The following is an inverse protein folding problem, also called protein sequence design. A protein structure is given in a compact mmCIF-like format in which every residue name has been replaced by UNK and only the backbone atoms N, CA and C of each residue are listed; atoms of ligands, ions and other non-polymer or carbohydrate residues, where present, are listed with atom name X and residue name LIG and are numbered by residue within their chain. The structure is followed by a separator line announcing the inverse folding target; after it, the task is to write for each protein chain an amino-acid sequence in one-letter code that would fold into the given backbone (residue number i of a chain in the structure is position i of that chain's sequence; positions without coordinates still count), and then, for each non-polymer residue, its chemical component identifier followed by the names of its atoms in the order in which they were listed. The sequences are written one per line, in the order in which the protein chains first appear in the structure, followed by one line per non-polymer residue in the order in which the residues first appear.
data_IF_860055807906
#
_entry.id   IF_860055807906
#
_cell.length_a   1.000
_cell.length_b   1.000
_cell.length_c   1.000
_cell.angle_alpha   90.00
_cell.angle_beta   90.00
_cell.angle_gamma   90.00
#
_symmetry.space_group_name_H-M   'P 1'
#
loop_
_entity.id
_entity.type
_entity.pdbx_description
1 polymer ?
#
# COMPACT_ATOMS: atom_id res chain seq x y z
N UNK A 1 -9.16 -3.21 -20.80
CA UNK A 1 -8.92 -4.71 -19.95
C UNK A 1 -8.93 -4.14 -18.57
N UNK A 2 -10.16 -5.16 -18.48
CA UNK A 2 -10.76 -5.24 -17.07
C UNK A 2 -10.36 -6.47 -15.88
N UNK A 3 -9.36 -6.07 -15.53
CA UNK A 3 -8.48 -6.96 -14.63
C UNK A 3 -8.47 -6.98 -13.26
N UNK A 4 -9.56 -6.68 -12.41
CA UNK A 4 -10.07 -6.95 -11.51
C UNK A 4 -8.82 -6.82 -10.45
N UNK A 5 -8.52 -8.22 -10.72
CA UNK A 5 -7.00 -8.63 -9.95
C UNK A 5 -6.08 -6.86 -9.53
N UNK A 6 -6.20 -5.93 -10.68
CA UNK A 6 -5.56 -4.97 -10.46
C UNK A 6 -5.77 -3.91 -9.58
N UNK A 7 -7.20 -3.87 -9.31
CA UNK A 7 -8.00 -2.86 -8.76
C UNK A 7 -7.26 -1.72 -8.25
N UNK A 8 -6.22 -1.77 -7.28
CA UNK A 8 -5.31 -0.61 -7.05
C UNK A 8 -4.63 -0.31 -7.90
N UNK A 9 -4.43 -0.59 -9.19
CA UNK A 9 -3.99 -0.02 -10.42
C UNK A 9 -4.89 0.78 -10.87
N UNK A 10 -6.31 0.31 -11.50
CA UNK A 10 -7.46 0.84 -11.86
C UNK A 10 -7.79 2.00 -11.32
N UNK A 11 -8.06 1.98 -9.48
CA UNK A 11 -9.05 2.87 -9.03
C UNK A 11 -8.28 3.44 -8.23
N UNK A 12 -6.98 3.38 -8.14
CA UNK A 12 -5.83 4.17 -7.25
C UNK A 12 -4.84 5.22 -8.22
N UNK A 13 -5.61 6.81 -8.21
CA UNK A 13 -4.97 7.64 -9.23
C UNK A 13 -3.72 7.34 -8.72
N UNK A 14 -2.78 7.24 -7.65
CA UNK A 14 -1.49 7.29 -7.14
C UNK A 14 -0.37 6.04 -8.07
N UNK A 15 -1.30 5.31 -8.88
CA UNK A 15 -0.61 4.12 -9.28
C UNK A 15 -0.62 4.70 -10.82
N UNK A 16 -0.57 5.62 -11.61
CA UNK A 16 -1.03 6.02 -12.86
C UNK A 16 0.58 5.98 -13.36
N UNK A 17 1.53 6.31 -12.95
CA UNK A 17 2.86 6.05 -12.62
C UNK A 17 3.52 5.12 -12.73
N UNK A 18 2.83 3.70 -12.30
CA UNK A 18 3.55 2.22 -12.71
C UNK A 18 2.31 1.44 -14.00
N UNK A 19 1.31 2.40 -14.10
CA UNK A 19 0.55 1.88 -16.02
C UNK A 19 1.34 2.90 -16.64
N UNK A 20 2.15 4.04 -16.70
CA UNK A 20 2.56 4.73 -17.72
C UNK A 20 4.23 3.83 -17.80
N UNK A 21 4.59 3.52 -16.67
CA UNK A 21 5.95 2.83 -16.91
C UNK A 21 5.78 1.60 -17.13
N UNK A 22 5.00 0.54 -17.18
CA UNK A 22 4.07 -0.35 -17.94
C UNK A 22 3.84 -0.33 -19.29
N UNK A 23 3.46 0.69 -19.65
CA UNK A 23 2.87 0.87 -21.11
C UNK A 23 4.08 0.89 -21.83
N UNK A 24 4.87 2.32 -21.13
CA UNK A 24 6.24 2.65 -22.08
C UNK A 24 7.29 1.81 -22.17
N UNK A 25 7.32 0.81 -21.05
CA UNK A 25 8.41 -0.20 -21.38
C UNK A 25 8.26 -1.08 -22.20
N UNK A 26 7.08 -1.66 -22.01
CA UNK A 26 5.99 -2.80 -23.38
C UNK A 26 6.41 -2.25 -24.61
N UNK A 27 6.04 -0.71 -25.33
CA UNK A 27 6.54 -0.03 -25.97
C UNK A 27 8.15 -0.31 -26.45
N UNK A 28 8.93 0.40 -25.77
CA UNK A 28 10.24 0.11 -25.35
C UNK A 28 10.75 -0.85 -25.97
N UNK A 29 10.23 -2.22 -25.33
CA UNK A 29 10.04 -3.63 -25.88
C UNK A 29 10.27 -4.27 -26.92
N UNK A 30 8.72 -3.87 -27.55
CA UNK A 30 8.25 -4.37 -28.82
C UNK A 30 9.20 -3.49 -29.91
N UNK A 31 9.66 -2.30 -29.50
CA UNK A 31 10.35 -1.11 -30.38
C UNK A 31 11.96 -1.94 -30.46
N UNK A 32 12.26 -2.25 -29.57
CA UNK A 32 13.60 -2.80 -29.43
C UNK A 32 14.08 -4.55 -30.32
N UNK A 33 12.91 -4.91 -30.29
CA UNK A 33 12.74 -6.17 -30.66
C UNK A 33 13.06 -6.25 -32.48
N UNK A 34 12.27 -5.36 -32.97
CA UNK A 34 12.35 -4.87 -34.43
C UNK A 34 14.03 -5.40 -35.09
N UNK A 35 13.93 -5.71 -36.23
CA UNK A 35 15.12 -5.93 -36.84
C UNK A 35 15.70 -4.79 -37.00
N UNK A 36 15.64 -3.01 -37.14
CA UNK A 36 15.80 -2.44 -37.25
C UNK A 36 15.41 -1.34 -36.17
N UNK A 37 15.69 -1.38 -35.12
CA UNK A 37 15.07 -0.70 -33.98
C UNK A 37 15.33 1.03 -34.26
N UNK A 38 14.45 1.72 -33.47
CA UNK A 38 14.25 3.33 -33.98
C UNK A 38 14.45 3.93 -32.41
N UNK A 39 15.05 5.38 -32.18
CA UNK A 39 15.49 6.27 -31.55
C UNK A 39 13.93 5.88 -30.61
N UNK A 40 13.05 5.74 -31.33
CA UNK A 40 11.87 5.52 -30.29
C UNK A 40 11.46 4.31 -29.04
N UNK A 41 12.51 3.41 -29.31
CA UNK A 41 12.53 2.42 -28.34
C UNK A 41 13.60 3.55 -27.22
N UNK A 42 14.39 4.53 -26.85
CA UNK A 42 15.40 4.56 -26.10
C UNK A 42 14.26 6.00 -25.55
N UNK A 43 13.53 6.66 -26.24
CA UNK A 43 12.71 7.21 -25.75
C UNK A 43 11.56 7.24 -24.76
N UNK A 44 10.85 5.97 -25.49
CA UNK A 44 9.95 4.96 -24.42
C UNK A 44 10.51 4.81 -23.30
N UNK A 45 11.88 4.19 -22.84
CA UNK A 45 12.35 3.86 -22.16
C UNK A 45 12.45 5.25 -21.00
N UNK A 46 12.87 6.23 -21.56
CA UNK A 46 13.52 7.42 -20.98
C UNK A 46 11.59 7.95 -19.98
N UNK A 47 11.10 7.97 -20.76
CA UNK A 47 9.05 8.18 -20.09
C UNK A 47 8.89 6.46 -19.50
N UNK A 48 9.40 5.58 -19.15
CA UNK A 48 9.35 4.22 -18.77
C UNK A 48 9.68 4.89 -17.21
N UNK A 49 11.25 5.32 -17.17
CA UNK A 49 11.77 5.66 -16.31
C UNK A 49 11.47 7.13 -15.66
N UNK A 50 10.93 8.02 -16.09
CA UNK A 50 10.23 8.99 -15.17
C UNK A 50 9.00 8.63 -14.69
N UNK A 51 8.23 7.37 -14.97
CA UNK A 51 7.11 7.00 -14.79
C UNK A 51 6.64 6.43 -13.05
N UNK A 52 8.07 5.26 -13.72
CA UNK A 52 8.28 4.51 -11.91
C UNK A 52 9.51 3.76 -11.84
N UNK A 53 9.70 2.71 -11.00
CA UNK A 53 10.84 2.09 -10.83
C UNK A 53 10.77 0.76 -11.98
N UNK A 54 9.71 0.45 -12.06
CA UNK A 54 9.47 -0.50 -13.52
C UNK A 54 10.44 -0.14 -14.46
N UNK A 55 10.62 1.05 -14.92
CA UNK A 55 11.40 1.55 -15.70
C UNK A 55 12.99 0.86 -16.30
N UNK A 56 13.53 0.54 -14.83
CA UNK A 56 14.85 0.04 -14.22
C UNK A 56 14.69 -1.06 -15.17
N UNK A 57 13.41 -2.05 -14.92
CA UNK A 57 13.48 -3.32 -15.92
C UNK A 57 13.56 -3.46 -17.37
N UNK A 58 12.52 -2.48 -17.66
CA UNK A 58 12.18 -2.17 -19.27
C UNK A 58 13.63 -1.43 -19.81
N UNK A 59 14.67 -0.77 -19.19
CA UNK A 59 16.14 -0.35 -19.19
C UNK A 59 17.14 -1.49 -19.32
N UNK A 60 17.07 -2.53 -18.54
CA UNK A 60 17.62 -3.82 -18.34
C UNK A 60 17.73 -4.54 -19.99
N UNK A 61 16.04 -4.80 -20.26
CA UNK A 61 15.58 -5.32 -21.27
C UNK A 61 15.80 -4.90 -22.68
N UNK A 62 15.55 -3.88 -22.50
CA UNK A 62 15.71 -2.88 -23.69
C UNK A 62 17.63 -3.39 -24.08
N UNK A 63 18.28 -3.00 -22.89
CA UNK A 63 19.85 -2.65 -23.07
C UNK A 63 20.20 -4.12 -24.03
N UNK A 64 19.71 -5.06 -23.50
CA UNK A 64 20.28 -6.09 -23.90
C UNK A 64 19.73 -7.02 -25.06
N UNK A 65 18.65 -6.54 -25.36
CA UNK A 65 17.74 -6.85 -27.15
C UNK A 65 18.57 -5.88 -27.94
N UNK A 66 19.34 -4.61 -27.69
CA UNK A 66 20.29 -3.65 -28.83
C UNK A 66 21.54 -4.28 -28.49
N UNK A 67 22.02 -4.57 -27.72
CA UNK A 67 22.91 -5.50 -27.00
C UNK A 67 23.41 -6.74 -28.18
N UNK A 68 22.63 -7.48 -28.02
CA UNK A 68 21.97 -9.18 -28.96
C UNK A 68 21.93 -8.62 -30.48
N UNK A 69 21.19 -7.44 -30.85
CA UNK A 69 21.39 -7.13 -31.85
C UNK A 69 22.09 -6.09 -32.38
N UNK A 70 23.76 -6.38 -31.82
CA UNK A 70 24.62 -5.21 -32.81
C UNK A 70 24.27 -3.56 -32.66
N UNK A 71 23.34 -3.56 -32.12
CA UNK A 71 22.56 -1.65 -32.67
C UNK A 71 23.12 -0.91 -31.84
N UNK A 72 24.46 -0.80 -31.98
CA UNK A 72 25.42 -0.20 -30.90
C UNK A 72 25.29 1.25 -30.92
N UNK A 73 24.65 2.02 -32.00
CA UNK A 73 24.25 3.63 -31.79
C UNK A 73 23.77 3.75 -31.05
N UNK A 74 22.21 2.76 -30.65
CA UNK A 74 21.46 3.01 -30.04
C UNK A 74 21.55 2.59 -28.25
N UNK A 75 22.20 1.62 -28.43
CA UNK A 75 22.86 1.25 -27.18
C UNK A 75 23.32 2.39 -26.54
N UNK A 76 24.49 3.25 -27.39
CA UNK A 76 25.35 4.46 -26.59
C UNK A 76 23.71 5.59 -26.68
N UNK A 77 22.63 5.58 -27.42
CA UNK A 77 21.84 6.57 -26.88
C UNK A 77 21.04 6.53 -25.66
N UNK A 78 21.28 4.79 -25.63
CA UNK A 78 20.34 4.54 -23.90
C UNK A 78 21.66 4.66 -22.66
N UNK A 79 22.74 4.68 -23.35
CA UNK A 79 23.47 5.03 -21.89
C UNK A 79 23.82 6.34 -21.64
N UNK A 80 23.05 7.51 -22.39
CA UNK A 80 23.06 8.75 -22.31
C UNK A 80 21.17 8.68 -21.09
N UNK A 81 20.78 8.31 -21.29
CA UNK A 81 19.39 8.08 -20.70
C UNK A 81 19.52 7.57 -19.39
N UNK A 82 20.54 6.32 -19.53
CA UNK A 82 21.00 5.71 -18.13
C UNK A 82 21.64 6.28 -17.49
N UNK A 83 22.62 7.41 -17.79
CA UNK A 83 23.71 8.24 -16.93
C UNK A 83 22.60 8.99 -16.42
N UNK A 84 21.81 9.94 -17.34
CA UNK A 84 21.15 11.19 -16.78
C UNK A 84 20.00 10.50 -15.79
N UNK A 85 19.60 9.25 -15.74
CA UNK A 85 18.52 8.67 -14.57
C UNK A 85 19.15 8.01 -13.58
N UNK A 86 20.46 7.89 -13.59
CA UNK A 86 21.42 7.41 -12.82
C UNK A 86 21.70 8.63 -11.94
N UNK A 87 22.26 9.96 -12.49
CA UNK A 87 22.72 11.12 -11.93
C UNK A 87 21.64 11.73 -10.71
N UNK A 88 20.49 11.63 -11.48
CA UNK A 88 19.29 11.91 -11.16
C UNK A 88 18.61 11.06 -9.74
N UNK A 89 19.03 9.68 -9.65
CA UNK A 89 18.41 8.63 -8.58
C UNK A 89 19.91 9.16 -7.44
N UNK A 90 21.10 9.48 -7.79
CA UNK A 90 22.39 9.62 -6.63
C UNK A 90 21.71 11.06 -5.74
N UNK A 91 21.12 11.98 -6.64
CA UNK A 91 20.88 12.79 -5.84
C UNK A 91 19.91 13.21 -5.35
N UNK A 92 18.66 12.70 -5.79
CA UNK A 92 17.52 12.58 -5.15
C UNK A 92 16.48 11.38 -4.72
N UNK A 93 17.39 9.98 -5.50
CA UNK A 93 16.66 8.80 -5.47
C UNK A 93 16.48 7.95 -3.81
N UNK A 94 15.99 7.57 -3.71
CA UNK A 94 15.97 7.05 -1.87
C UNK A 94 15.47 5.09 -2.23
N UNK A 95 16.85 4.57 -2.24
CA UNK A 95 16.71 3.06 -2.35
C UNK A 95 15.91 2.66 -1.45
N UNK A 96 14.65 1.57 -1.39
CA UNK A 96 14.01 0.77 -0.89
C UNK A 96 14.98 -0.66 -0.46
N UNK A 97 15.71 -0.90 -1.38
CA UNK A 97 16.47 -2.09 -1.19
C UNK A 97 16.94 -2.48 0.06
N UNK A 98 16.78 -3.84 0.71
CA UNK A 98 17.25 -4.07 1.95
C UNK A 98 17.77 -5.43 1.84
N UNK A 99 19.27 -5.14 1.91
CA UNK A 99 20.03 -6.70 1.73
C UNK A 99 19.61 -8.31 2.21
N UNK A 100 18.64 -7.79 3.58
CA UNK A 100 18.16 -9.21 4.21
C UNK A 100 16.58 -9.50 3.27
N UNK A 101 16.71 -8.88 1.78
CA UNK A 101 15.53 -9.21 1.13
C UNK A 101 16.27 -10.75 0.13
N UNK A 102 17.47 -10.59 -0.43
CA UNK A 102 17.80 -11.00 -1.01
C UNK A 102 17.84 -12.43 -0.88
N UNK A 103 17.86 -13.33 0.28
CA UNK A 103 17.65 -14.44 0.47
C UNK A 103 16.14 -14.89 0.09
N UNK A 104 15.07 -13.95 0.34
CA UNK A 104 13.85 -14.11 0.39
C UNK A 104 13.47 -14.20 -1.25
N UNK A 105 13.99 -13.14 -2.07
CA UNK A 105 13.59 -13.13 -3.29
C UNK A 105 13.29 -13.95 -4.15
N UNK A 106 13.97 -15.02 -4.63
CA UNK A 106 14.06 -16.36 -5.32
C UNK A 106 12.19 -17.12 -5.09
N UNK A 107 11.69 -17.04 -3.96
CA UNK A 107 10.52 -17.54 -3.63
C UNK A 107 9.67 -16.17 -3.82
N UNK A 108 9.83 -14.91 -3.18
CA UNK A 108 9.33 -14.10 -3.77
C UNK A 108 8.64 -14.19 -5.62
N UNK A 109 9.81 -14.65 -6.26
CA UNK A 109 9.54 -14.40 -7.42
C UNK A 109 8.56 -15.51 -7.84
N UNK A 110 8.89 -16.90 -7.43
CA UNK A 110 7.92 -17.72 -7.74
C UNK A 110 6.18 -17.36 -7.64
N UNK A 111 6.22 -16.69 -6.08
CA UNK A 111 5.06 -16.51 -5.62
C UNK A 111 4.12 -15.60 -6.37
N UNK A 112 5.21 -14.65 -7.10
CA UNK A 112 4.45 -13.39 -7.77
C UNK A 112 4.19 -14.11 -9.07
N UNK A 113 5.03 -14.74 -9.80
CA UNK A 113 4.54 -15.25 -11.00
C UNK A 113 2.79 -15.83 -10.99
N UNK A 114 3.27 -17.05 -9.94
CA UNK A 114 2.01 -17.51 -9.42
C UNK A 114 0.32 -16.87 -9.25
N UNK A 115 0.66 -15.33 -8.85
CA UNK A 115 -0.02 -14.49 -8.14
C UNK A 115 -0.51 -14.02 -9.48
N UNK A 116 0.43 -13.84 -10.34
CA UNK A 116 0.52 -13.04 -11.31
C UNK A 116 -0.65 -14.01 -12.69
N UNK A 117 0.01 -15.32 -12.78
CA UNK A 117 -1.43 -16.10 -13.56
C UNK A 117 -2.19 -16.12 -12.70
N UNK A 118 -2.66 -16.45 -11.78
CA UNK A 118 -3.96 -16.16 -11.22
C UNK A 118 -4.61 -14.98 -11.42
N UNK A 119 -3.73 -14.11 -11.33
CA UNK A 119 -4.46 -12.56 -11.59
C UNK A 119 -5.14 -12.55 -12.72
N UNK A 120 -4.83 -12.78 -14.11
CA UNK A 120 -5.78 -13.40 -15.40
C UNK A 120 -6.92 -14.23 -15.32
N UNK A 121 -7.19 -13.97 -14.31
CA UNK A 121 -8.59 -15.31 -14.28
C UNK A 121 -9.02 -14.80 -12.88
N UNK A 122 -8.59 -14.13 -11.97
CA UNK A 122 -8.75 -13.76 -10.69
C UNK A 122 -9.54 -15.27 -9.88
N UNK A 123 -8.71 -16.16 -9.90
CA UNK A 123 -8.23 -17.82 -9.73
C UNK A 123 -7.50 -17.88 -8.57
N UNK A 124 -7.24 -19.17 -8.32
CA UNK A 124 -6.36 -19.90 -7.13
C UNK A 124 -5.14 -19.50 -7.80
N UNK A 125 -3.84 -20.07 -7.00
CA UNK A 125 -2.72 -19.84 -6.64
C UNK A 125 -2.26 -21.41 -7.70
N UNK A 126 -2.59 -22.08 -7.78
CA UNK A 126 -2.94 -23.41 -8.77
C UNK A 126 -3.26 -23.29 -9.97
N UNK A 127 -4.41 -22.42 -10.22
CA UNK A 127 -4.36 -21.97 -11.60
C UNK A 127 -3.68 -20.99 -12.13
N UNK A 128 -2.92 -20.69 -11.15
CA UNK A 128 -1.72 -19.30 -11.56
C UNK A 128 -0.86 -20.34 -12.32
N UNK A 129 -0.12 -21.38 -11.63
CA UNK A 129 0.71 -22.11 -11.77
C UNK A 129 0.68 -23.04 -13.04
N UNK A 130 -0.12 -23.15 -13.63
CA UNK A 130 -1.11 -23.62 -14.81
C UNK A 130 -0.75 -21.90 -15.93
N UNK A 131 -1.25 -21.56 -15.75
CA UNK A 131 -0.94 -20.22 -16.36
C UNK A 131 0.59 -19.47 -16.65
N UNK A 132 1.00 -20.05 -15.71
CA UNK A 132 3.20 -20.10 -15.90
C UNK A 132 3.40 -21.26 -16.92
N UNK A 133 3.02 -22.08 -16.82
CA UNK A 133 3.97 -23.36 -17.39
C UNK A 133 3.28 -22.80 -18.75
N UNK A 134 1.87 -22.48 -18.97
CA UNK A 134 1.54 -22.46 -20.41
C UNK A 134 1.67 -21.37 -21.00
N UNK A 135 2.82 -20.33 -20.44
CA UNK A 135 2.96 -18.85 -21.28
C UNK A 135 4.57 -19.76 -21.30
N UNK A 136 5.18 -20.18 -20.41
CA UNK A 136 6.53 -21.00 -20.79
C UNK A 136 6.36 -21.74 -22.21
N UNK A 137 5.53 -22.67 -22.05
CA UNK A 137 5.29 -23.89 -23.33
C UNK A 137 5.22 -23.04 -24.75
N UNK A 138 4.65 -21.59 -24.50
CA UNK A 138 4.00 -21.01 -25.56
C UNK A 138 5.21 -19.94 -26.06
N UNK A 139 6.52 -19.86 -24.92
CA UNK A 139 7.64 -18.81 -25.42
C UNK A 139 8.61 -20.19 -25.81
N UNK A 140 8.62 -21.08 -25.05
CA UNK A 140 9.88 -22.04 -26.08
C UNK A 140 9.55 -22.52 -26.79
N UNK A 141 8.34 -23.05 -26.89
CA UNK A 141 7.96 -23.17 -28.61
C UNK A 141 7.81 -22.25 -29.62
N UNK A 142 7.94 -21.62 -29.45
CA UNK A 142 8.28 -19.87 -30.02
C UNK A 142 9.49 -19.93 -30.58
N UNK A 143 10.42 -19.87 -29.26
CA UNK A 143 11.98 -20.06 -29.76
C UNK A 143 12.31 -21.29 -30.30
N UNK A 144 11.80 -22.00 -30.69
CA UNK A 144 12.03 -23.05 -31.17
C UNK A 144 11.99 -23.21 -32.55
N UNK A 145 10.48 -23.00 -33.31
CA UNK A 145 9.77 -22.66 -34.69
C UNK A 145 10.41 -20.95 -34.63
N UNK A 146 10.19 -20.35 -34.47
CA UNK A 146 10.51 -18.75 -34.94
C UNK A 146 11.70 -18.25 -34.69
N UNK A 147 12.61 -18.84 -34.48
CA UNK A 147 13.78 -18.20 -33.72
C UNK A 147 14.50 -16.61 -34.16
N UNK A 148 14.19 -16.80 -35.41
CA UNK A 148 15.33 -15.35 -35.87
C UNK A 148 13.57 -14.26 -35.93
N UNK A 149 12.23 -14.34 -35.71
CA UNK A 149 11.96 -12.79 -36.04
C UNK A 149 11.80 -12.65 -34.42
N UNK A 150 10.92 -11.41 -35.13
CA UNK A 150 10.91 -10.01 -34.40
C UNK A 150 10.05 -10.53 -33.15
N UNK A 151 8.90 -10.92 -33.30
CA UNK A 151 7.89 -11.70 -32.31
C UNK A 151 8.43 -12.34 -31.25
N UNK A 152 9.41 -13.49 -31.71
CA UNK A 152 10.64 -14.12 -30.07
C UNK A 152 11.24 -13.30 -29.66
N UNK A 153 11.77 -12.36 -30.35
CA UNK A 153 12.68 -11.53 -29.26
C UNK A 153 11.52 -10.63 -28.39
N UNK A 154 10.82 -10.23 -28.77
CA UNK A 154 9.57 -9.43 -28.21
C UNK A 154 9.21 -10.36 -26.87
N UNK A 155 8.63 -11.72 -27.29
CA UNK A 155 8.57 -12.92 -26.54
C UNK A 155 9.64 -12.75 -25.35
N UNK A 156 10.68 -12.85 -25.68
CA UNK A 156 12.00 -12.77 -24.75
C UNK A 156 12.05 -12.20 -23.69
N UNK A 157 12.00 -10.68 -24.71
CA UNK A 157 11.99 -9.57 -23.71
C UNK A 157 11.27 -9.63 -22.79
N UNK A 158 9.87 -9.89 -23.32
CA UNK A 158 8.81 -9.57 -21.71
C UNK A 158 9.23 -10.56 -20.81
N UNK A 159 9.55 -12.33 -21.39
CA UNK A 159 9.75 -12.75 -19.67
C UNK A 159 10.87 -12.35 -19.03
N UNK A 160 11.76 -11.80 -19.68
CA UNK A 160 13.11 -11.18 -18.67
C UNK A 160 12.28 -10.15 -18.01
N UNK A 161 11.57 -8.83 -19.06
CA UNK A 161 10.78 -8.03 -18.19
C UNK A 161 10.04 -8.39 -16.75
N UNK A 162 9.53 -9.46 -16.93
CA UNK A 162 8.71 -9.93 -16.03
C UNK A 162 9.99 -10.58 -14.62
N UNK A 163 11.25 -11.25 -15.19
CA UNK A 163 11.79 -12.06 -13.68
C UNK A 163 12.70 -10.84 -13.48
N UNK A 164 12.81 -9.92 -14.33
CA UNK A 164 13.66 -8.63 -13.75
C UNK A 164 12.81 -7.99 -12.86
N UNK A 165 11.19 -7.28 -13.34
CA UNK A 165 10.43 -6.72 -12.30
C UNK A 165 10.29 -7.61 -11.07
N UNK A 166 9.95 -8.96 -11.03
CA UNK A 166 9.74 -9.21 -9.49
C UNK A 166 10.72 -9.44 -8.87
N UNK A 167 11.83 -9.40 -9.48
CA UNK A 167 13.37 -9.48 -9.05
C UNK A 167 13.58 -8.42 -8.21
N UNK A 168 13.44 -7.20 -8.77
CA UNK A 168 13.54 -5.46 -8.13
C UNK A 168 12.85 -5.83 -7.23
N UNK A 169 11.37 -5.83 -7.36
CA UNK A 169 10.39 -5.90 -6.39
C UNK A 169 10.60 -6.73 -5.11
N UNK A 170 11.14 -8.03 -5.45
CA UNK A 170 11.30 -9.03 -3.88
C UNK A 170 12.71 -8.46 -3.61
N UNK A 171 13.66 -7.69 -4.53
CA UNK A 171 14.74 -6.99 -3.43
C UNK A 171 14.59 -6.06 -2.60
N UNK A 172 13.65 -5.35 -3.36
CA UNK A 172 12.92 -4.03 -2.06
C UNK A 172 11.57 -4.27 -0.84
N UNK A 173 10.85 -5.46 -1.49
CA UNK A 173 9.73 -5.74 -0.98
C UNK A 173 9.56 -7.17 -0.36
N UNK A 174 10.26 -7.96 -0.06
CA UNK A 174 9.96 -9.62 0.17
C UNK A 174 9.84 -9.40 1.35
N UNK A 175 10.05 -8.91 2.15
CA UNK A 175 10.51 -8.75 3.48
C UNK A 175 8.81 -8.18 4.20
N UNK A 176 7.84 -7.57 2.91
CA UNK A 176 6.46 -7.27 3.16
C UNK A 176 5.28 -8.82 3.16
N UNK A 177 6.06 -9.98 3.16
CA UNK A 177 5.22 -10.89 2.57
C UNK A 177 3.82 -10.90 1.80
N UNK A 178 3.82 -10.31 0.42
CA UNK A 178 2.78 -9.60 0.15
C UNK A 178 3.25 -9.89 -1.60
N UNK A 179 3.54 -10.68 -2.19
CA UNK A 179 4.29 -11.06 -3.84
C UNK A 179 2.52 -11.18 -4.58
N UNK A 180 1.28 -11.04 -4.13
CA UNK A 180 0.03 -11.42 -4.68
C UNK A 180 -0.35 -9.99 -4.47
N UNK A 181 0.34 -8.88 -3.75
CA UNK A 181 -0.92 -7.56 -3.93
C UNK A 181 -0.77 -7.35 -5.22
N UNK A 182 -2.29 -6.40 -5.71
CA UNK A 182 -3.59 -6.13 -6.34
C UNK A 182 -2.40 -5.49 -7.45
N UNK A 183 -1.63 -4.60 -7.61
CA UNK A 183 -0.55 -3.51 -7.93
C UNK A 183 0.39 -4.42 -8.87
N UNK A 184 1.00 -5.53 -8.36
CA UNK A 184 2.25 -6.18 -8.57
C UNK A 184 1.84 -7.02 -9.81
N UNK A 185 0.15 -7.87 -9.27
CA UNK A 185 -0.50 -8.94 -9.71
C UNK A 185 -0.69 -8.66 -11.06
N UNK A 186 -1.19 -7.38 -11.12
CA UNK A 186 -1.65 -6.33 -12.59
C UNK A 186 -0.39 -6.44 -13.97
N UNK A 187 0.28 -6.40 -13.49
CA UNK A 187 1.74 -5.78 -14.42
C UNK A 187 1.90 -7.59 -14.84
N UNK A 188 2.08 -8.26 -14.29
CA UNK A 188 2.44 -9.72 -14.13
C UNK A 188 1.32 -9.94 -15.43
N UNK A 189 0.67 -9.94 -14.97
CA UNK A 189 -0.91 -11.10 -15.46
C UNK A 189 -0.82 -10.15 -17.21
N UNK A 190 -1.12 -8.28 -17.05
CA UNK A 190 -0.73 -8.34 -18.53
C UNK A 190 0.20 -8.71 -19.67
N UNK A 191 0.94 -8.62 -18.59
CA UNK A 191 2.75 -8.90 -19.81
C UNK A 191 2.68 -10.79 -20.26
N UNK A 192 2.25 -11.39 -19.15
CA UNK A 192 1.82 -12.68 -19.71
C UNK A 192 0.45 -12.86 -20.59
N UNK A 193 -0.27 -12.36 -20.33
CA UNK A 193 -1.56 -12.19 -21.84
C UNK A 193 -1.15 -11.90 -22.91
N UNK A 194 -0.38 -10.50 -22.90
CA UNK A 194 0.85 -10.26 -23.83
C UNK A 194 1.21 -11.21 -24.53
N UNK A 195 1.81 -11.94 -23.98
CA UNK A 195 3.11 -13.36 -24.49
C UNK A 195 2.46 -14.10 -24.58
N UNK A 196 1.08 -14.42 -24.09
CA UNK A 196 0.37 -15.54 -24.87
C UNK A 196 -0.71 -14.99 -26.22
N UNK A 197 -0.92 -13.85 -26.19
CA UNK A 197 -2.07 -12.60 -27.15
C UNK A 197 -0.84 -12.50 -28.68
N UNK A 198 0.68 -12.71 -28.28
CA UNK A 198 1.49 -12.37 -29.98
C UNK A 198 1.48 -13.41 -31.08
N UNK A 199 0.69 -14.80 -30.39
CA UNK A 199 0.42 -15.98 -31.79
C UNK A 199 -0.78 -15.07 -32.82
N UNK A 200 -0.01 -15.29 -33.96
CA UNK A 200 -0.87 -15.64 -34.80
C UNK A 200 -1.80 -16.63 -34.82
N UNK A 201 -2.55 -17.32 -33.97
CA UNK A 201 -3.76 -18.45 -33.87
C UNK A 201 -4.54 -18.27 -36.02
N UNK A 202 -4.12 -19.43 -36.38
CA UNK A 202 -5.23 -19.19 -37.63
C UNK A 202 -6.19 -19.81 -37.15
N UNK A 203 -7.09 -19.11 -36.72
CA UNK A 203 -8.50 -19.93 -36.49
C UNK A 203 -9.32 -20.12 -37.51
N UNK A 204 -8.77 -21.20 -38.20
CA UNK A 204 -9.80 -22.19 -38.93
C UNK A 204 -10.75 -22.54 -39.02
N UNK A 205 -11.25 -23.12 -37.94
CA UNK A 205 -12.34 -23.82 -37.62
C UNK A 205 -13.56 -23.25 -36.81
N UNK A 206 -14.48 -23.63 -37.44
CA UNK A 206 -15.93 -22.34 -36.72
C UNK A 206 -16.30 -23.12 -35.06
N UNK A 207 -15.70 -24.01 -34.56
CA UNK A 207 -15.76 -24.11 -33.25
C UNK A 207 -14.79 -23.20 -32.17
N UNK A 208 -14.02 -22.53 -32.98
CA UNK A 208 -12.77 -21.39 -32.56
C UNK A 208 -13.45 -19.72 -32.11
N UNK A 209 -14.66 -19.76 -33.02
CA UNK A 209 -15.50 -18.50 -32.70
C UNK A 209 -15.86 -18.40 -30.85
N UNK A 210 -16.35 -19.45 -30.88
CA UNK A 210 -17.21 -19.17 -29.44
C UNK A 210 -16.20 -19.73 -28.50
N UNK A 211 -14.82 -19.48 -28.83
CA UNK A 211 -14.18 -19.69 -27.28
C UNK A 211 -13.43 -18.14 -27.34
N UNK A 212 -13.59 -17.16 -28.06
CA UNK A 212 -13.08 -15.85 -27.17
C UNK A 212 -14.54 -15.38 -26.47
N UNK A 213 -15.80 -16.08 -26.66
CA UNK A 213 -17.10 -15.63 -25.51
C UNK A 213 -16.82 -16.45 -24.70
N UNK A 214 -16.50 -18.01 -24.21
CA UNK A 214 -16.58 -18.80 -22.94
C UNK A 214 -15.19 -18.09 -22.51
N UNK A 215 -14.12 -17.94 -23.38
CA UNK A 215 -12.87 -17.15 -22.27
C UNK A 215 -13.42 -16.30 -21.65
N UNK A 216 -14.35 -15.05 -22.57
CA UNK A 216 -14.66 -13.70 -21.52
C UNK A 216 -15.95 -13.66 -20.70
N UNK A 217 -16.41 -15.04 -20.48
CA UNK A 217 -17.17 -15.50 -19.58
C UNK A 217 -15.98 -16.05 -18.22
N UNK A 218 -15.29 -16.45 -18.59
CA UNK A 218 -14.17 -17.91 -17.92
C UNK A 218 -13.65 -16.20 -16.61
N UNK A 219 -12.86 -15.53 -17.65
CA UNK A 219 -12.16 -14.51 -17.46
C UNK A 219 -12.70 -12.95 -16.72
N UNK A 220 -13.76 -12.24 -17.42
CA UNK A 220 -14.42 -11.05 -17.39
C UNK A 220 -15.18 -11.30 -15.74
N UNK A 221 -16.53 -11.98 -15.44
CA UNK A 221 -17.00 -12.31 -14.61
C UNK A 221 -16.61 -12.18 -13.16
N UNK A 222 -15.41 -13.30 -12.71
CA UNK A 222 -14.28 -12.92 -11.47
C UNK A 222 -13.67 -11.93 -11.41
N UNK A 223 -13.28 -11.37 -12.41
CA UNK A 223 -12.73 -9.92 -12.49
C UNK A 223 -13.24 -8.62 -12.04
N UNK A 224 -14.81 -8.60 -12.18
CA UNK A 224 -15.48 -7.90 -12.12
C UNK A 224 -15.70 -8.14 -10.76
N UNK A 225 -16.22 -9.03 -10.27
CA UNK A 225 -16.41 -9.65 -8.95
C UNK A 225 -14.95 -8.85 -7.90
N UNK A 226 -14.08 -8.99 -8.21
CA UNK A 226 -12.70 -8.27 -7.41
C UNK A 226 -12.50 -7.36 -7.65
N UNK A 227 -12.83 -6.48 -8.74
CA UNK A 227 -12.83 -5.00 -9.00
C UNK A 227 -13.72 -4.17 -7.84
N UNK A 228 -14.95 -5.05 -7.69
CA UNK A 228 -16.18 -4.62 -7.05
C UNK A 228 -15.52 -4.84 -5.26
N UNK A 229 -14.84 -5.63 -5.04
CA UNK A 229 -14.99 -5.75 -3.45
C UNK A 229 -13.18 -4.59 -3.93
N UNK A 230 -12.35 -4.74 -4.25
CA UNK A 230 -11.36 -3.66 -4.32
C UNK A 230 -11.88 -2.65 -4.06
N UNK A 231 -13.16 -1.77 -4.82
CA UNK A 231 -13.42 -0.81 -5.01
C UNK A 231 -13.55 -0.35 -3.50
N UNK A 232 -14.54 -1.53 -2.80
CA UNK A 232 -14.84 -1.45 -0.99
C UNK A 232 -14.33 -1.29 -0.18
N UNK A 233 -13.25 -1.84 -0.52
CA UNK A 233 -11.76 -1.96 0.10
C UNK A 233 -11.28 -0.40 0.12
N UNK A 234 -11.31 -0.01 -0.83
CA UNK A 234 -10.35 1.34 -0.90
C UNK A 234 -11.40 2.71 -0.36
N UNK A 235 -12.93 2.44 -0.68
CA UNK A 235 -13.13 2.92 -0.31
C UNK A 235 -13.98 3.12 1.44
N UNK A 236 -13.87 2.08 2.33
CA UNK A 236 -13.61 1.89 3.48
C UNK A 236 -12.36 2.22 4.33
N UNK A 237 -10.91 1.58 3.51
CA UNK A 237 -9.64 2.81 3.85
C UNK A 237 -9.81 4.24 3.62
N UNK A 238 -10.62 4.61 2.92
CA UNK A 238 -10.70 5.96 2.71
C UNK A 238 -11.86 6.90 3.95
N UNK A 239 -12.51 5.88 4.46
CA UNK A 239 -13.37 6.46 5.42
C UNK A 239 -12.63 6.28 6.69
N UNK A 240 -12.10 5.20 7.04
CA UNK A 240 -10.68 5.32 8.24
C UNK A 240 -9.59 6.31 8.23
N UNK A 241 -8.98 6.79 7.03
CA UNK A 241 -8.33 7.88 7.07
C UNK A 241 -8.98 9.19 6.84
N UNK A 242 -10.24 9.21 6.64
CA UNK A 242 -10.83 10.55 6.80
C UNK A 242 -11.54 11.18 8.34
N UNK A 243 -11.76 9.77 8.45
CA UNK A 243 -11.92 9.52 10.59
C UNK A 243 -10.66 10.35 11.14
N UNK A 244 -9.65 9.69 10.89
CA UNK A 244 -8.41 10.06 11.71
C UNK A 244 -7.61 11.49 11.18
N UNK A 245 -8.20 12.02 9.87
CA UNK A 245 -8.20 13.31 9.77
C UNK A 245 -8.76 14.28 10.20
N UNK A 246 -10.10 13.90 10.64
CA UNK A 246 -11.16 14.57 11.54
C UNK A 246 -10.78 14.45 12.87
N UNK A 247 -10.13 14.02 13.38
CA UNK A 247 -9.66 14.26 14.76
C UNK A 247 -8.58 15.43 14.54
N UNK A 248 -7.37 15.00 13.58
CA UNK A 248 -6.46 16.37 13.04
C UNK A 248 -7.40 17.88 13.08
N UNK A 249 -8.33 17.78 12.50
CA UNK A 249 -9.08 19.20 11.68
C UNK A 249 -9.34 19.75 13.05
N UNK A 250 -10.08 18.90 14.10
CA UNK A 250 -10.82 19.50 15.43
C UNK A 250 -10.10 20.11 16.40
N UNK A 251 -8.70 19.17 16.33
CA UNK A 251 -7.36 19.22 17.63
C UNK A 251 -6.92 20.93 17.23
N UNK A 252 -6.82 21.54 18.10
CA UNK A 252 -6.31 23.06 18.17
C UNK A 252 -4.61 23.10 18.02
N UNK A 253 -4.31 21.96 18.74
CA UNK A 253 -2.43 22.06 18.57
C UNK A 253 -2.32 20.53 18.25
N UNK A 254 -1.33 20.55 17.13
CA UNK A 254 -1.01 19.32 16.44
C UNK A 254 0.56 19.22 17.26
N UNK A 255 0.48 17.73 16.91
CA UNK A 255 2.34 17.54 17.35
C UNK A 255 2.43 17.98 16.10
N UNK A 256 4.20 18.67 16.05
CA UNK A 256 5.13 19.09 14.95
C UNK A 256 6.10 17.90 14.20
N UNK A 257 4.76 16.92 14.49
CA UNK A 257 5.87 15.07 14.34
C UNK A 257 5.58 15.17 12.64
N UNK A 258 6.42 14.40 12.19
CA UNK A 258 6.33 13.87 10.95
C UNK A 258 5.83 12.34 10.58
N UNK A 259 4.79 12.29 11.80
CA UNK A 259 4.58 10.83 12.23
C UNK A 259 3.25 10.43 10.98
N UNK A 260 2.76 9.51 10.22
CA UNK A 260 2.15 9.09 9.60
C UNK A 260 0.81 9.09 10.00
N UNK A 261 -0.69 9.91 9.42
CA UNK A 261 -1.84 9.94 10.13
C UNK A 261 -2.15 8.67 10.70
N UNK A 262 -2.07 7.33 9.75
CA UNK A 262 -2.42 6.09 9.75
C UNK A 262 -1.08 5.37 8.79
N UNK A 263 -0.55 4.34 9.71
CA UNK A 263 0.66 4.35 9.43
C UNK A 263 0.56 2.73 9.01
N UNK A 264 -0.48 2.09 9.19
CA UNK A 264 -1.26 0.66 8.59
C UNK A 264 -1.94 0.96 7.14
N UNK A 265 -2.53 2.34 6.74
CA UNK A 265 -3.43 2.50 5.87
C UNK A 265 -3.15 3.98 5.01
N UNK A 266 -2.18 4.59 5.43
CA UNK A 266 -1.51 5.43 4.60
C UNK A 266 -0.36 6.11 5.49
N UNK A 267 0.68 4.85 5.38
CA UNK A 267 2.20 5.38 5.64
C UNK A 267 2.94 6.54 4.91
N UNK A 268 2.50 6.92 4.21
CA UNK A 268 3.20 8.00 3.17
C UNK A 268 2.41 9.45 3.26
N UNK A 269 1.18 9.67 4.51
CA UNK A 269 0.58 10.40 4.77
C UNK A 269 0.65 10.92 6.44
N UNK A 270 2.44 12.17 6.15
CA UNK A 270 2.29 12.39 7.50
C UNK A 270 1.14 13.48 8.15
N UNK A 271 1.41 13.63 9.51
CA UNK A 271 0.76 15.09 9.93
C UNK A 271 0.91 16.40 9.42
N UNK A 272 2.31 16.46 8.91
CA UNK A 272 2.96 17.52 8.98
C UNK A 272 2.39 17.98 7.51
N UNK A 273 2.56 17.01 6.44
CA UNK A 273 2.42 16.93 5.32
C UNK A 273 0.41 17.22 4.95
N UNK A 274 0.04 16.60 5.98
CA UNK A 274 -1.57 16.80 5.77
C UNK A 274 -1.49 18.45 6.39
N UNK A 275 -1.03 19.04 6.97
CA UNK A 275 -1.13 20.27 7.56
C UNK A 275 -0.89 21.58 6.27
N UNK A 276 -0.07 21.17 5.84
CA UNK A 276 -0.17 21.58 4.68
C UNK A 276 -0.52 21.66 3.20
N UNK A 277 -1.44 20.23 3.42
CA UNK A 277 -2.38 20.36 2.46
C UNK A 277 -3.76 20.98 2.91
N UNK A 278 -3.90 20.39 4.17
CA UNK A 278 -5.08 21.32 4.32
C UNK A 278 -5.39 22.96 4.23
N UNK A 279 -4.16 23.44 4.54
CA UNK A 279 -3.88 24.80 4.94
C UNK A 279 -4.33 25.54 3.47
N UNK A 280 -3.62 24.82 2.22
CA UNK A 280 -3.99 24.80 0.60
C UNK A 280 -5.08 24.75 0.00
N UNK A 281 -5.47 23.56 0.22
CA UNK A 281 -7.06 22.93 -0.42
C UNK A 281 -7.97 22.75 0.41
N UNK A 282 -8.42 22.82 1.46
CA UNK A 282 -8.95 23.14 2.68
C UNK A 282 -9.05 21.47 3.32
N UNK A 283 -10.18 21.42 4.57
CA UNK A 283 -9.80 20.06 5.38
C UNK A 283 -10.95 19.04 4.58
N UNK A 284 -10.55 18.01 4.55
CA UNK A 284 -11.17 16.69 4.19
C UNK A 284 -11.54 15.73 4.72
N UNK A 285 -11.26 15.91 6.49
CA UNK A 285 -12.29 15.37 7.73
C UNK A 285 -13.32 15.47 7.07
N UNK A 286 -14.25 14.86 8.34
CA UNK A 286 -16.03 14.93 9.12
C UNK A 286 -16.51 15.95 9.32
N UNK A 287 -17.01 16.95 9.21
CA UNK A 287 -17.79 17.67 9.81
C UNK A 287 -17.85 17.11 11.68
N UNK A 288 -17.70 17.84 12.63
CA UNK A 288 -18.07 17.53 13.97
C UNK A 288 -19.19 17.06 14.54
N UNK A 289 -20.39 17.86 13.66
CA UNK A 289 -21.72 17.31 13.87
C UNK A 289 -22.08 15.89 12.97
N UNK A 290 -21.15 15.58 12.04
CA UNK A 290 -21.44 13.91 11.50
C UNK A 290 -20.58 12.99 12.21
N UNK A 291 -19.80 13.57 13.03
CA UNK A 291 -18.76 12.40 14.24
C UNK A 291 -19.76 11.53 14.72
N UNK A 292 -21.22 11.84 15.16
CA UNK A 292 -21.73 10.93 16.15
C UNK A 292 -22.51 10.08 15.51
N UNK A 293 -23.04 10.08 14.06
CA UNK A 293 -23.49 9.53 12.90
C UNK A 293 -22.64 8.44 12.55
N UNK A 294 -21.22 8.49 12.25
CA UNK A 294 -20.84 7.48 11.78
C UNK A 294 -20.65 6.01 12.51
N UNK A 295 -20.34 4.91 11.30
CA UNK A 295 -20.02 3.59 12.31
C UNK A 295 -19.11 4.16 13.21
N UNK A 296 -19.58 3.01 14.42
CA UNK A 296 -18.55 2.92 15.60
C UNK A 296 -16.87 2.30 15.56
N UNK A 297 -16.42 2.12 14.09
CA UNK A 297 -14.99 1.60 13.65
C UNK A 297 -14.30 2.91 13.56
N UNK A 298 -15.37 3.85 12.63
CA UNK A 298 -14.17 5.09 12.56
C UNK A 298 -14.88 6.12 13.59
N UNK A 299 -15.76 5.80 14.52
CA UNK A 299 -16.03 6.79 15.69
C UNK A 299 -14.30 6.50 16.35
N UNK A 300 -14.05 4.89 16.61
CA UNK A 300 -12.81 4.27 16.98
C UNK A 300 -11.91 5.36 16.50
N UNK A 301 -11.37 5.06 15.27
CA UNK A 301 -9.95 5.93 14.28
C UNK A 301 -10.11 7.24 14.75
N UNK A 302 -11.47 8.04 15.23
CA UNK A 302 -11.15 9.63 15.55
C UNK A 302 -10.36 9.88 16.88
N UNK A 303 -11.01 8.23 17.82
CA UNK A 303 -10.91 8.99 19.17
C UNK A 303 -9.41 8.34 19.46
N UNK A 304 -8.49 7.13 18.85
CA UNK A 304 -7.07 6.60 18.29
C UNK A 304 -6.45 8.01 18.20
N UNK A 305 -6.83 8.96 17.40
CA UNK A 305 -6.14 9.91 16.55
C UNK A 305 -6.14 11.37 17.98
N UNK A 306 -7.25 11.18 18.53
CA UNK A 306 -7.23 12.46 18.89
C UNK A 306 -6.46 11.74 20.52
N UNK A 307 -6.70 10.47 21.31
CA UNK A 307 -5.70 10.17 22.25
C UNK A 307 -4.20 10.47 21.68
N UNK A 308 -3.86 10.27 20.69
CA UNK A 308 -2.46 9.92 20.00
C UNK A 308 -2.16 11.38 20.10
N UNK A 309 -2.63 12.75 19.85
CA UNK A 309 -2.26 14.37 20.20
C UNK A 309 -2.77 14.64 20.98
N UNK A 310 -3.76 14.14 22.04
CA UNK A 310 -4.35 14.83 22.95
C UNK A 310 -4.32 14.42 24.38
N UNK A 311 -3.53 13.65 24.31
CA UNK A 311 -3.03 12.65 25.57
C UNK A 311 -1.31 12.74 25.87
N UNK A 312 -0.84 12.81 26.84
CA UNK A 312 0.23 13.08 27.27
C UNK A 312 0.48 11.02 27.52
N UNK A 313 1.51 11.01 27.36
CA UNK A 313 2.45 9.57 27.58
C UNK A 313 1.78 8.86 28.84
N UNK A 314 1.45 8.22 28.56
CA UNK A 314 1.05 7.23 30.46
C UNK A 314 2.10 7.18 30.98
N UNK A 315 2.17 7.79 32.40
CA UNK A 315 3.17 8.11 32.72
C UNK A 315 3.20 7.01 34.31
N UNK A 316 4.15 6.89 34.45
CA UNK A 316 4.22 6.15 36.28
C UNK A 316 5.08 7.11 36.68
N UNK A 317 4.50 7.46 37.99
CA UNK A 317 5.06 8.37 39.44
C UNK A 317 5.08 7.45 40.32
N UNK A 318 6.27 7.88 41.37
CA UNK A 318 6.51 7.03 42.36
C UNK A 318 5.37 7.27 43.80
N UNK A 319 4.66 8.00 43.73
CA UNK A 319 3.47 8.79 45.09
C UNK A 319 1.97 9.29 44.02
N UNK A 320 1.06 8.93 45.08
CA UNK A 320 -0.07 9.44 44.17
C UNK A 320 -0.17 10.99 44.87
N UNK A 321 -0.48 12.10 44.14
CA UNK A 321 0.00 13.50 44.43
C UNK A 321 -1.99 14.00 45.12
N UNK A 322 -2.73 12.77 45.40
CA UNK A 322 -4.01 13.25 46.08
C UNK A 322 -4.42 13.97 47.30
N UNK A 323 -3.04 14.05 47.88
CA UNK A 323 -3.36 14.33 49.37
C UNK A 323 -4.59 13.54 50.20
N UNK A 324 -5.02 14.31 50.86
CA UNK A 324 -5.86 13.56 51.58
C UNK A 324 -7.09 13.70 51.25
N UNK A 325 -7.46 13.44 49.93
CA UNK A 325 -8.63 13.29 49.37
C UNK A 325 -8.76 11.64 48.37
N UNK A 326 -8.05 10.86 48.70
CA UNK A 326 -7.72 9.41 48.32
C UNK A 326 -9.47 9.14 47.98
N UNK A 327 -9.91 8.70 46.90
CA UNK A 327 -10.95 8.22 47.17
C UNK A 327 -10.94 6.77 46.05
N UNK A 328 -11.50 5.67 46.49
CA UNK A 328 -12.03 4.46 45.69
C UNK A 328 -12.84 4.85 44.51
N UNK A 329 -11.90 4.65 43.58
CA UNK A 329 -12.69 5.12 41.87
C UNK A 329 -13.34 3.93 41.61
N UNK A 330 -14.46 3.62 40.94
CA UNK A 330 -15.10 2.93 39.85
C UNK A 330 -16.08 2.95 39.11
N UNK A 331 -16.18 2.14 38.28
CA UNK A 331 -16.86 2.44 36.74
C UNK A 331 -15.93 3.61 36.16
N UNK A 332 -17.46 4.16 35.34
CA UNK A 332 -17.53 4.72 34.39
C UNK A 332 -17.02 6.47 35.07
N UNK A 333 -15.67 7.09 34.15
CA UNK A 333 -14.93 8.53 34.59
C UNK A 333 -14.94 9.54 33.58
N UNK A 334 -14.97 10.33 33.93
CA UNK A 334 -15.15 11.68 32.50
C UNK A 334 -14.33 12.59 32.76
N UNK A 335 -12.91 12.36 32.53
CA UNK A 335 -12.14 13.61 32.41
C UNK A 335 -12.12 14.43 31.62
N UNK A 336 -12.53 15.54 31.98
CA UNK A 336 -12.40 17.33 30.92
C UNK A 336 -10.64 17.37 30.41
N UNK A 337 -11.27 18.64 29.25
CA UNK A 337 -9.96 19.03 28.75
C UNK A 337 -8.71 19.53 30.30
N UNK A 338 -7.40 19.27 29.74
CA UNK A 338 -6.48 19.85 30.99
C UNK A 338 -6.77 19.31 32.33
N UNK A 339 -7.29 18.72 32.32
CA UNK A 339 -7.26 17.24 33.61
C UNK A 339 -6.49 16.01 33.24
N UNK A 340 -5.42 15.67 34.63
CA UNK A 340 -5.29 14.57 34.74
C UNK A 340 -5.63 13.20 35.57
N UNK A 341 -6.09 11.91 35.24
CA UNK A 341 -6.85 11.29 36.30
C UNK A 341 -5.00 10.41 36.23
N UNK A 342 -5.17 10.21 38.05
CA UNK A 342 -4.82 9.79 38.64
C UNK A 342 -4.23 8.69 39.55
N UNK A 343 -4.15 7.15 39.24
CA UNK A 343 -4.53 5.91 39.46
C UNK A 343 -3.89 4.93 40.00
N UNK A 344 -3.80 4.35 41.24
CA UNK A 344 -3.10 3.28 41.52
C UNK A 344 -4.09 2.05 41.98
N UNK A 345 -3.64 0.48 41.16
CA UNK A 345 -4.43 0.04 41.15
C UNK A 345 -3.66 -1.41 41.25
N UNK A 346 -4.21 -2.32 42.35
CA UNK A 346 -3.68 -3.30 43.02
C UNK A 346 -3.82 -4.62 42.04
N UNK A 347 -4.44 -4.28 40.79
CA UNK A 347 -4.82 -4.83 39.64
C UNK A 347 -4.05 -4.44 38.36
N UNK A 348 -3.47 -5.19 37.60
CA UNK A 348 -2.92 -4.81 36.19
C UNK A 348 -4.11 -5.37 35.88
N UNK A 349 -4.75 -4.05 34.58
CA UNK A 349 -5.90 -4.22 33.65
C UNK A 349 -5.35 -3.12 32.40
N UNK A 350 -6.00 -3.73 31.05
CA UNK A 350 -6.06 -2.83 30.47
C UNK A 350 -7.46 -2.17 30.27
N UNK A 351 -7.75 -0.46 29.97
CA UNK A 351 -9.08 0.27 30.06
C UNK A 351 -8.88 0.68 28.56
N UNK A 352 -10.43 1.05 28.04
CA UNK A 352 -10.68 1.44 27.09
C UNK A 352 -10.39 2.97 27.15
N UNK A 353 -9.85 3.72 26.06
CA UNK A 353 -9.75 5.39 26.17
C UNK A 353 -11.12 5.82 25.25
N UNK A 354 -11.89 6.30 25.15
CA UNK A 354 -12.95 6.88 24.71
C UNK A 354 -13.35 8.06 25.05
N UNK A 355 -14.16 8.68 23.31
CA UNK A 355 -14.73 9.87 23.39
C UNK A 355 -15.76 9.65 22.30
N UNK A 356 -15.82 9.53 21.67
CA UNK A 356 -17.01 8.67 20.40
C UNK A 356 -17.27 7.56 20.10
N UNK A 357 -16.20 7.12 20.33
CA UNK A 357 -16.72 5.25 20.34
C UNK A 357 -17.94 5.08 21.49
N UNK A 358 -18.48 4.19 21.22
CA UNK A 358 -19.02 3.03 22.43
C UNK A 358 -18.37 1.72 22.63
N UNK A 359 -17.29 1.51 21.17
CA UNK A 359 -17.23 -0.15 21.58
C UNK A 359 -15.81 -0.08 21.90
N UNK A 360 -15.43 -0.59 22.81
CA UNK A 360 -14.25 -0.69 23.98
C UNK A 360 -13.77 -1.43 23.20
N UNK A 361 -13.74 -2.75 22.14
CA UNK A 361 -12.61 -3.19 21.95
C UNK A 361 -12.24 -2.78 20.70
N UNK A 362 -12.83 -1.63 19.76
CA UNK A 362 -11.89 -0.98 18.69
C UNK A 362 -11.29 0.19 19.53
N UNK A 363 -11.39 0.39 20.83
CA UNK A 363 -10.78 1.36 21.30
C UNK A 363 -9.23 1.50 22.05
N UNK A 364 -8.39 2.30 21.74
CA UNK A 364 -7.16 2.61 22.34
C UNK A 364 -7.33 2.24 23.93
N UNK A 365 -6.39 1.44 24.36
CA UNK A 365 -6.19 1.38 25.99
C UNK A 365 -4.91 1.82 26.63
N UNK A 366 -5.29 2.16 27.90
CA UNK A 366 -4.16 2.64 28.62
C UNK A 366 -3.71 1.37 29.61
N UNK A 367 -2.56 0.74 29.95
CA UNK A 367 -2.56 -0.31 30.45
C UNK A 367 -1.94 0.09 32.36
N UNK A 368 -2.73 -0.46 33.24
CA UNK A 368 -2.21 0.07 34.36
C UNK A 368 -1.45 -1.24 34.87
N UNK A 369 -0.33 -0.92 35.56
CA UNK A 369 0.52 -2.23 36.19
C UNK A 369 -0.04 -2.11 38.00
N UNK A 370 -0.57 -3.37 38.02
CA UNK A 370 -0.50 -3.43 39.68
C UNK A 370 0.85 -2.63 40.18
N UNK A 371 0.29 -1.71 41.20
CA UNK A 371 1.06 -1.18 42.50
C UNK A 371 1.07 -0.27 42.12
N UNK A 372 1.39 -0.06 40.75
CA UNK A 372 2.44 1.33 40.53
C UNK A 372 0.85 2.38 40.19
N UNK A 373 1.63 3.85 40.20
CA UNK A 373 0.75 5.18 40.22
C UNK A 373 0.50 5.32 38.83
N UNK A 374 -0.33 4.90 37.73
CA UNK A 374 -0.65 5.67 36.30
C UNK A 374 -1.17 7.04 36.55
N UNK A 375 -0.57 8.13 35.64
CA UNK A 375 -0.93 9.28 34.99
C UNK A 375 -1.62 9.33 33.62
N UNK A 376 -2.91 9.41 33.48
CA UNK A 376 -2.99 10.22 32.39
C UNK A 376 -3.87 11.24 31.98
N UNK A 377 -2.99 11.94 31.50
CA UNK A 377 -3.56 13.77 31.23
C UNK A 377 -4.17 13.31 29.69
N UNK A 378 -5.61 14.00 29.71
CA UNK A 378 -6.09 14.17 28.80
C UNK A 378 -6.19 15.96 28.61
N UNK A 379 -5.00 16.23 27.31
CA UNK A 379 -4.83 17.82 27.10
C UNK A 379 -5.60 17.70 25.45
N UNK A 380 -6.05 17.35 25.56
CA UNK A 380 -7.21 17.59 24.03
C UNK A 380 -7.81 18.41 24.41
N UNK A 381 -8.08 19.74 23.33
CA UNK A 381 -8.68 21.05 23.59
C UNK A 381 -10.90 20.84 24.18
N UNK A 382 -10.74 21.97 24.75
CA UNK A 382 -12.77 21.81 25.56
C UNK A 382 -13.57 21.52 24.40
N UNK A 383 -13.09 21.80 23.26
CA UNK A 383 -13.97 21.55 21.96
C UNK A 383 -14.18 20.50 21.66
N UNK A 384 -13.22 19.29 22.09
CA UNK A 384 -13.46 18.25 21.89
C UNK A 384 -14.29 17.48 22.88
N UNK A 385 -15.23 16.25 23.00
CA UNK A 385 -15.92 15.46 23.77
C UNK A 385 -14.62 14.59 25.01
N UNK A 386 -15.04 15.17 26.51
CA UNK A 386 -14.22 14.21 27.54
C UNK A 386 -13.54 13.18 26.88
N UNK A 387 -12.57 12.26 27.32
CA UNK A 387 -12.06 11.54 27.96
C UNK A 387 -12.98 10.71 28.61
N UNK A 388 -13.52 9.41 28.42
CA UNK A 388 -13.98 8.54 29.09
C UNK A 388 -13.21 7.21 29.29
N UNK A 389 -13.34 6.83 30.59
CA UNK A 389 -12.40 5.77 30.92
C UNK A 389 -13.54 4.62 32.19
N UNK A 390 -13.63 3.26 31.58
CA UNK A 390 -14.32 2.35 32.22
C UNK A 390 -13.02 2.13 33.39
N UNK A 391 -12.91 2.40 34.45
CA UNK A 391 -12.34 1.48 35.31
C UNK A 391 -13.10 0.24 35.85
N UNK A 392 -11.84 -1.14 35.91
CA UNK A 392 -12.45 -2.19 36.56
C UNK A 392 -12.77 -2.11 37.61
N UNK A 393 -13.63 -3.03 38.22
CA UNK A 393 -14.16 -3.48 39.67
C UNK A 393 -12.84 -4.10 40.06
N UNK A 394 -12.53 -2.92 41.50
CA UNK A 394 -10.97 -3.60 41.99
C UNK A 394 -11.03 -2.66 43.10
N UNK A 395 -9.86 -2.66 43.75
CA UNK A 395 -9.17 -1.43 44.33
C UNK A 395 -8.44 -0.96 43.93
N UNK A 396 -9.06 0.25 43.31
CA UNK A 396 -8.67 1.27 42.42
C UNK A 396 -8.59 3.03 42.99
N UNK A 397 -7.10 3.59 44.12
CA UNK A 397 -7.16 4.61 44.44
C UNK A 397 -6.90 5.60 43.62
N UNK A 398 -7.41 6.99 43.52
CA UNK A 398 -6.79 8.02 42.88
C UNK A 398 -7.79 8.91 42.97
N UNK A 399 -7.00 9.84 41.82
CA UNK A 399 -8.23 11.25 42.16
C UNK A 399 -8.08 11.98 40.59
N UNK A 400 -8.64 13.10 40.29
CA UNK A 400 -8.61 13.82 38.54
C UNK A 400 -7.87 14.77 39.52
N UNK A 401 -7.18 15.37 38.72
CA UNK A 401 -6.47 16.87 38.82
C UNK A 401 -6.11 17.70 37.66
N UNK A 402 -6.13 18.97 38.28
CA UNK A 402 -5.67 20.08 37.29
C UNK A 402 -4.40 19.39 36.15
N UNK A 403 -4.56 19.41 35.12
CA UNK A 403 -3.81 19.65 34.50
C UNK A 403 -2.29 20.81 34.86
N UNK A 404 -1.15 21.08 35.17
CA UNK A 404 -0.08 21.99 35.55
C UNK A 404 0.32 22.41 34.13
N UNK A 405 0.17 23.82 34.07
CA UNK A 405 0.90 24.07 32.62
C UNK A 405 2.56 24.25 33.04
#
# INVERSE_FOLDING_TARGET
LLLGSGWQNIMWPFQIGMMGSLLFGILAIDEASKSEPRTQAVVFVGLSLMCAGGGVAATAVVGMLLLAGRHWRRAAELSVVVLLYGAWFLTYGNSQSQPGNLALTPRYVLDSAAGAGAGTAARSAQFGWAVCVAVLLVAVWRVVKYRSEDSTRMTLGLLVFLLATWTLTGISRAHLHEPAASRYVYVGAIVMLLILSVQPVPISHPLLYGLPIVTWFIFVGPNVSVLEAGSGGLRDTSQHVKASLTALDIARQRPSSDSAVDAARAPQLSILAYDRISARYGKVGYRRSEIPHLEDVYRADVDSMLNRIGLSPVRTLDDVPCGLGEHFLSGSMVIHSRMRLVVQSDLAAEVPLRRYSSDAELSDRATFTAGLVTEISNLAPSSVRPLTINLPAGNIRGCVLPVED
#
